data_IF_257693758326
#
_entry.id   IF_257693758326
#
_cell.length_a   1.000
_cell.length_b   1.000
_cell.length_c   1.000
_cell.angle_alpha   90.00
_cell.angle_beta   90.00
_cell.angle_gamma   90.00
#
_symmetry.space_group_name_H-M   'P 1'
#
loop_
_entity.id
_entity.type
_entity.pdbx_description
1 polymer ?
#
# COMPACT_ATOMS: atom_id res chain seq x y z
N UNK A 1 26.79 -34.98 29.06
CA UNK A 1 26.33 -35.18 27.69
C UNK A 1 26.42 -33.77 26.77
N UNK A 2 27.17 -33.58 25.62
CA UNK A 2 27.89 -32.28 25.26
C UNK A 2 26.27 -31.90 23.69
N UNK A 3 25.77 -31.40 23.79
CA UNK A 3 24.63 -31.11 22.80
C UNK A 3 25.61 -29.92 22.05
N UNK A 4 26.26 -31.11 21.15
CA UNK A 4 26.92 -30.49 19.96
C UNK A 4 25.42 -29.58 18.92
N UNK A 5 25.59 -28.44 19.36
CA UNK A 5 24.56 -27.31 17.87
C UNK A 5 25.83 -27.38 16.91
N UNK A 6 24.89 -28.09 16.46
CA UNK A 6 25.95 -27.97 14.60
C UNK A 6 25.64 -26.67 14.44
N UNK A 7 26.56 -25.84 13.97
CA UNK A 7 26.07 -24.48 13.48
C UNK A 7 25.92 -24.04 11.93
N UNK A 8 24.64 -24.10 11.49
CA UNK A 8 24.55 -24.05 10.37
C UNK A 8 25.11 -23.25 9.16
N UNK A 9 25.61 -24.05 8.87
CA UNK A 9 26.51 -22.69 7.64
C UNK A 9 25.40 -22.01 6.96
N UNK A 10 26.51 -20.34 7.06
CA UNK A 10 25.64 -19.64 5.89
C UNK A 10 25.11 -20.01 4.63
N UNK A 11 23.54 -19.46 4.51
CA UNK A 11 23.08 -19.92 3.11
C UNK A 11 24.18 -19.29 1.88
N UNK A 12 23.93 -20.58 1.00
CA UNK A 12 24.47 -20.39 -0.18
C UNK A 12 23.49 -19.19 -0.96
N UNK A 13 24.87 -18.48 -1.69
CA UNK A 13 24.54 -16.96 -2.76
C UNK A 13 23.08 -17.47 -3.21
N UNK A 14 22.69 -18.72 -4.14
CA UNK A 14 21.36 -19.20 -3.96
C UNK A 14 20.69 -19.54 -3.74
N UNK A 15 20.36 -19.84 -2.05
CA UNK A 15 19.71 -20.10 -1.10
C UNK A 15 18.79 -18.53 -0.87
N UNK A 16 19.99 -17.59 -0.88
CA UNK A 16 20.13 -16.20 -0.63
C UNK A 16 18.83 -15.69 -1.73
N UNK A 17 19.49 -15.82 -3.01
CA UNK A 17 18.65 -15.56 -4.06
C UNK A 17 17.31 -15.94 -3.93
N UNK A 18 16.17 -16.80 -3.59
CA UNK A 18 15.53 -17.15 -3.76
C UNK A 18 14.60 -17.01 -2.36
N UNK A 19 15.31 -16.80 -1.62
CA UNK A 19 14.95 -16.44 0.28
C UNK A 19 13.93 -14.83 -0.45
N UNK A 20 15.40 -14.06 -0.98
CA UNK A 20 14.79 -12.40 -1.37
C UNK A 20 14.32 -12.41 -2.52
N UNK A 21 13.92 -13.21 -3.60
CA UNK A 21 12.46 -13.23 -4.46
C UNK A 21 11.58 -13.22 -3.48
N UNK A 22 11.93 -14.47 -2.85
CA UNK A 22 10.07 -14.93 -2.02
C UNK A 22 9.71 -13.54 -1.21
N UNK A 23 10.56 -12.82 -0.80
CA UNK A 23 10.32 -11.49 -0.08
C UNK A 23 9.85 -10.75 -0.72
N UNK A 24 10.49 -10.86 -2.13
CA UNK A 24 9.68 -9.35 -2.87
C UNK A 24 8.64 -9.40 -3.24
N UNK A 25 8.39 -10.81 -3.76
CA UNK A 25 6.94 -11.35 -3.98
C UNK A 25 5.85 -10.89 -2.76
N UNK A 26 6.23 -11.35 -1.69
CA UNK A 26 5.03 -11.63 -0.66
C UNK A 26 4.83 -10.16 -0.50
N UNK A 27 5.72 -9.10 -0.33
CA UNK A 27 5.46 -7.58 -0.06
C UNK A 27 4.72 -6.57 -1.06
N UNK A 28 5.00 -7.39 -2.34
CA UNK A 28 4.47 -6.77 -3.13
C UNK A 28 2.81 -7.53 -3.43
N UNK A 29 2.61 -8.29 -3.16
CA UNK A 29 1.21 -9.20 -2.54
C UNK A 29 0.86 -8.14 -1.19
N UNK A 30 1.23 -7.94 -0.07
CA UNK A 30 1.07 -7.05 0.49
C UNK A 30 0.07 -6.16 0.31
N UNK A 31 0.96 -5.78 -0.47
CA UNK A 31 0.79 -4.03 -0.92
C UNK A 31 -0.80 -3.69 -1.31
N UNK A 32 -0.79 -4.59 -2.57
CA UNK A 32 -1.68 -5.37 -3.08
C UNK A 32 -2.83 -5.72 -2.41
N UNK A 33 -2.99 -6.52 -1.55
CA UNK A 33 -3.92 -6.63 -0.44
C UNK A 33 -4.60 -4.93 0.39
N UNK A 34 -3.47 -4.14 0.81
CA UNK A 34 -3.92 -3.53 1.46
C UNK A 34 -4.94 -1.86 0.15
N UNK A 35 -4.36 -2.20 -1.02
CA UNK A 35 -5.19 -1.25 -1.81
C UNK A 35 -6.77 -1.68 -2.26
N UNK A 36 -6.79 -3.24 -2.41
CA UNK A 36 -8.43 -3.32 -2.26
C UNK A 36 -8.87 -3.14 -0.84
N UNK A 37 -8.48 -3.20 0.28
CA UNK A 37 -8.90 -3.74 1.22
C UNK A 37 -9.33 -1.27 1.37
N UNK A 38 -8.26 -0.86 0.79
CA UNK A 38 -8.72 0.59 0.55
C UNK A 38 -10.21 0.75 -0.14
N UNK A 39 -9.90 0.26 -1.60
CA UNK A 39 -10.89 0.57 -2.27
C UNK A 39 -12.79 -0.33 -1.44
N UNK A 40 -12.67 -1.47 -0.77
CA UNK A 40 -13.62 -1.89 -0.39
C UNK A 40 -14.56 -0.97 0.91
N UNK A 41 -13.08 -0.26 1.55
CA UNK A 41 -13.60 0.41 2.95
C UNK A 41 -14.35 1.94 2.39
N UNK A 42 -13.72 2.21 0.95
CA UNK A 42 -14.21 3.65 0.40
C UNK A 42 -16.07 3.16 -0.20
N UNK A 43 -15.92 1.88 -0.42
CA UNK A 43 -17.39 1.83 -1.05
C UNK A 43 -18.32 1.63 0.22
N UNK A 44 -17.58 1.16 0.82
CA UNK A 44 -18.17 0.82 2.55
C UNK A 44 -19.17 2.67 2.97
N UNK A 45 -17.49 3.55 3.16
CA UNK A 45 -18.19 4.85 3.47
C UNK A 45 -19.13 5.32 2.68
N UNK A 46 -19.07 5.31 1.52
CA UNK A 46 -20.19 5.70 0.23
C UNK A 46 -21.74 4.91 0.29
N UNK A 47 -21.66 3.99 0.91
CA UNK A 47 -22.78 3.37 1.22
C UNK A 47 -23.43 4.22 2.39
N UNK A 48 -22.37 4.22 3.65
CA UNK A 48 -22.52 5.18 4.67
C UNK A 48 -23.15 6.42 4.54
N UNK A 49 -22.69 7.03 3.64
CA UNK A 49 -22.98 8.44 3.36
C UNK A 49 -24.37 8.57 2.90
N UNK A 50 -25.05 7.95 1.73
CA UNK A 50 -25.80 7.67 1.05
C UNK A 50 -27.02 7.32 2.15
N UNK A 51 -26.92 6.48 3.05
CA UNK A 51 -27.73 6.47 3.58
C UNK A 51 -27.74 7.31 5.00
N UNK A 52 -26.67 8.27 5.11
CA UNK A 52 -27.22 9.13 6.21
C UNK A 52 -27.77 10.39 5.46
N UNK A 53 -27.74 10.39 4.00
CA UNK A 53 -28.59 11.57 3.26
C UNK A 53 -30.14 10.86 3.41
N UNK A 54 -30.62 9.54 3.12
CA UNK A 54 -31.77 9.29 2.82
C UNK A 54 -32.69 9.66 4.12
N UNK A 55 -31.83 9.04 5.77
CA UNK A 55 -32.61 9.10 6.59
C UNK A 55 -32.84 10.67 7.14
N UNK A 56 -33.97 11.14 8.08
CA UNK A 56 -35.05 12.47 8.31
C UNK A 56 -35.15 12.39 9.60
N UNK A 57 -34.23 13.24 10.26
CA UNK A 57 -34.53 13.24 11.74
C UNK A 57 -33.08 13.91 12.09
N UNK A 58 -33.14 14.84 13.32
CA UNK A 58 -31.94 15.13 13.54
C UNK A 58 -31.18 14.34 14.41
N UNK A 59 -31.46 13.83 16.01
CA UNK A 59 -30.90 12.43 16.17
C UNK A 59 -29.90 11.49 15.63
N UNK A 60 -30.72 10.78 14.55
CA UNK A 60 -30.92 9.63 13.70
C UNK A 60 -29.24 10.13 12.88
N UNK A 61 -29.61 11.44 12.40
CA UNK A 61 -28.61 12.04 11.29
C UNK A 61 -27.01 12.46 12.14
N UNK A 62 -26.66 13.15 13.50
CA UNK A 62 -26.34 13.08 14.42
C UNK A 62 -25.30 11.84 14.55
N UNK A 63 -26.06 10.65 14.80
CA UNK A 63 -25.21 9.13 14.61
C UNK A 63 -24.64 9.04 13.82
N UNK A 64 -25.09 9.01 12.34
CA UNK A 64 -24.70 8.99 11.35
C UNK A 64 -23.22 9.62 10.83
N UNK A 65 -23.52 10.77 11.08
CA UNK A 65 -22.13 11.55 11.21
C UNK A 65 -21.16 11.10 12.03
N UNK A 66 -21.37 10.64 12.77
CA UNK A 66 -19.97 10.02 14.04
C UNK A 66 -20.04 8.63 13.04
N UNK A 67 -21.14 7.70 12.97
CA UNK A 67 -20.43 6.50 12.35
C UNK A 67 -19.49 6.65 11.47
N UNK A 68 -19.78 7.73 10.04
CA UNK A 68 -19.23 8.06 8.79
C UNK A 68 -18.01 8.28 9.15
N UNK A 69 -17.44 9.31 10.38
CA UNK A 69 -16.28 9.77 11.04
C UNK A 69 -15.40 8.66 10.93
N UNK A 70 -15.78 7.81 12.15
CA UNK A 70 -15.18 6.98 12.09
C UNK A 70 -14.71 5.48 11.52
N UNK A 71 -15.78 5.63 10.26
CA UNK A 71 -15.01 5.01 9.25
C UNK A 71 -14.09 5.67 8.38
N UNK A 72 -13.89 7.04 8.24
CA UNK A 72 -13.07 7.89 7.30
C UNK A 72 -11.77 7.50 8.13
N UNK A 73 -11.47 7.54 9.11
CA UNK A 73 -10.05 7.50 10.43
C UNK A 73 -10.03 6.37 10.37
N UNK A 74 -10.76 4.65 10.14
CA UNK A 74 -10.30 3.52 9.67
C UNK A 74 -9.96 3.16 8.45
N UNK A 75 -10.65 4.45 7.28
CA UNK A 75 -10.19 4.57 5.85
C UNK A 75 -8.52 5.08 5.98
N UNK A 76 -8.59 6.05 6.85
CA UNK A 76 -7.04 6.66 6.78
C UNK A 76 -6.16 5.92 7.21
N UNK A 77 -6.13 5.27 8.14
CA UNK A 77 -5.38 4.57 8.77
C UNK A 77 -4.64 3.31 8.37
N UNK A 78 -5.38 2.79 7.02
CA UNK A 78 -5.79 1.78 6.28
C UNK A 78 -4.40 2.92 4.77
N UNK A 79 -5.10 3.79 4.75
CA UNK A 79 -4.30 4.41 3.16
C UNK A 79 -2.64 4.66 3.90
N UNK A 80 -2.59 5.30 5.39
CA UNK A 80 -1.29 5.35 5.46
C UNK A 80 -0.12 3.66 6.29
N UNK A 81 -0.55 3.14 5.52
CA UNK A 81 -0.01 1.78 5.55
C UNK A 81 0.64 1.76 4.37
N UNK A 82 -0.05 2.49 3.44
CA UNK A 82 0.92 1.71 1.17
C UNK A 82 2.00 2.41 1.34
N UNK A 83 2.65 3.59 1.92
CA UNK A 83 3.76 4.18 2.05
C UNK A 83 4.71 3.08 2.97
N UNK A 84 4.66 2.55 3.85
CA UNK A 84 4.92 1.91 4.60
C UNK A 84 5.62 0.83 3.71
N UNK A 85 4.67 0.03 3.07
CA UNK A 85 4.72 -0.87 2.45
C UNK A 85 5.54 -0.52 1.31
N UNK A 86 5.47 0.49 0.49
CA UNK A 86 6.43 0.50 -0.76
C UNK A 86 7.29 0.98 -0.10
N UNK A 87 8.23 1.49 1.08
CA UNK A 87 9.46 1.45 1.46
C UNK A 87 10.01 0.33 1.55
N UNK A 88 9.17 -0.68 2.41
CA UNK A 88 9.71 -1.92 2.62
C UNK A 88 10.19 -2.93 1.55
N UNK A 89 9.44 -2.43 0.58
CA UNK A 89 9.59 -3.31 -1.14
C UNK A 89 10.77 -2.81 -1.63
N UNK A 90 10.70 -1.41 -1.88
CA UNK A 90 12.16 -0.12 -2.13
C UNK A 90 12.98 -0.98 -1.56
N UNK A 91 13.73 -1.47 -0.14
CA UNK A 91 14.64 -1.78 0.60
C UNK A 91 14.96 -3.08 -0.02
N UNK A 92 13.73 -4.34 0.14
CA UNK A 92 14.00 -5.38 -0.45
C UNK A 92 14.02 -5.92 -1.85
N UNK A 93 13.54 -4.62 -3.05
CA UNK A 93 13.56 -4.81 -3.95
C UNK A 93 15.61 -4.43 -4.49
N UNK A 94 15.50 -3.37 -3.67
CA UNK A 94 17.45 -3.31 -3.64
C UNK A 94 18.68 -4.07 -2.79
N UNK A 95 17.99 -4.72 -1.90
CA UNK A 95 18.62 -5.92 -1.62
C UNK A 95 18.98 -6.83 -2.27
N UNK A 96 17.21 -7.27 -3.68
CA UNK A 96 17.66 -8.08 -4.60
C UNK A 96 18.44 -8.22 -5.26
N UNK A 97 18.69 -6.42 -6.17
CA UNK A 97 19.53 -6.06 -7.10
C UNK A 97 21.03 -6.00 -6.93
N UNK A 98 21.12 -5.72 -5.59
CA UNK A 98 22.72 -5.99 -5.18
C UNK A 98 23.26 -7.17 -5.14
N UNK A 99 22.40 -8.47 -4.96
CA UNK A 99 22.38 -9.78 -4.81
C UNK A 99 22.74 -10.26 -6.03
N UNK A 100 21.44 -9.84 -6.95
CA UNK A 100 21.74 -10.29 -8.49
C UNK A 100 22.92 -9.90 -8.97
N UNK A 101 23.38 -8.57 -8.67
CA UNK A 101 24.61 -7.78 -9.14
C UNK A 101 25.85 -8.67 -9.01
N UNK A 102 25.96 -9.16 -7.66
CA UNK A 102 27.25 -9.28 -7.05
C UNK A 102 27.22 -11.32 -7.83
N UNK A 103 26.26 -11.55 -8.19
CA UNK A 103 26.22 -13.05 -8.84
C UNK A 103 26.62 -13.09 -10.41
N UNK A 104 26.69 -12.43 -10.77
CA UNK A 104 27.01 -12.22 -12.54
C UNK A 104 28.23 -13.06 -12.91
N UNK A 105 29.03 -12.75 -11.74
CA UNK A 105 30.70 -13.76 -11.97
C UNK A 105 30.94 -15.59 -11.55
N UNK A 106 29.31 -16.11 -11.39
CA UNK A 106 29.45 -17.50 -11.19
C UNK A 106 27.80 -18.14 -10.94
N UNK A 107 27.13 -17.62 -12.02
CA UNK A 107 25.69 -17.97 -12.39
C UNK A 107 25.75 -19.90 -12.78
N UNK A 108 25.14 -20.76 -12.01
CA UNK A 108 24.81 -21.93 -11.79
C UNK A 108 23.12 -22.21 -11.82
N UNK A 109 22.70 -21.50 -11.61
CA UNK A 109 20.98 -21.44 -11.74
C UNK A 109 19.88 -20.41 -12.23
N UNK A 110 20.28 -20.38 -13.86
CA UNK A 110 19.83 -19.47 -14.54
C UNK A 110 18.20 -19.27 -14.16
N UNK A 111 17.58 -20.37 -13.75
CA UNK A 111 16.21 -19.75 -13.43
C UNK A 111 15.79 -19.15 -11.79
N UNK A 112 16.63 -19.32 -11.23
CA UNK A 112 16.34 -18.22 -10.10
C UNK A 112 16.96 -16.92 -10.19
N UNK A 113 17.34 -16.78 -11.17
CA UNK A 113 17.77 -15.63 -11.85
C UNK A 113 16.75 -14.95 -12.46
N UNK A 114 16.25 -15.74 -13.40
CA UNK A 114 15.07 -15.06 -14.33
C UNK A 114 14.03 -14.89 -13.27
N UNK A 115 13.34 -15.39 -11.90
CA UNK A 115 12.37 -15.10 -11.47
C UNK A 115 12.76 -13.98 -10.20
N UNK A 116 14.36 -13.66 -10.21
CA UNK A 116 14.70 -13.05 -9.16
C UNK A 116 14.44 -11.08 -9.81
N UNK A 117 14.61 -11.30 -11.27
CA UNK A 117 14.65 -10.14 -12.48
C UNK A 117 13.52 -9.99 -12.85
N UNK A 118 12.57 -10.76 -12.78
CA UNK A 118 10.16 -10.60 -12.58
C UNK A 118 9.96 -10.13 -11.20
N UNK A 119 10.31 -10.39 -10.33
CA UNK A 119 10.15 -10.23 -9.18
C UNK A 119 10.82 -8.68 -8.94
N UNK A 120 12.13 -8.27 -9.46
CA UNK A 120 12.41 -7.12 -9.26
C UNK A 120 11.60 -5.97 -10.21
N UNK A 121 11.39 -6.42 -11.44
CA UNK A 121 10.57 -6.03 -12.38
C UNK A 121 8.84 -5.75 -11.96
N UNK A 122 8.27 -6.98 -11.41
CA UNK A 122 7.25 -6.38 -10.48
C UNK A 122 7.11 -5.61 -9.43
N UNK A 123 8.38 -5.65 -8.50
CA UNK A 123 8.50 -3.96 -7.70
C UNK A 123 8.24 -2.75 -8.13
N UNK A 124 9.18 -2.51 -9.17
CA UNK A 124 9.36 -1.66 -9.95
C UNK A 124 7.96 -1.29 -10.58
N UNK A 125 6.90 -1.95 -11.21
CA UNK A 125 6.00 -1.41 -11.21
C UNK A 125 5.04 -0.87 -10.41
N UNK A 126 4.94 -1.52 -9.13
CA UNK A 126 4.46 -0.57 -7.65
C UNK A 126 4.85 0.76 -8.08
N UNK A 127 5.87 0.98 -8.45
CA UNK A 127 6.13 2.57 -8.22
C UNK A 127 5.99 3.09 -9.56
N UNK A 128 6.23 2.90 -10.79
CA UNK A 128 5.81 3.09 -12.05
C UNK A 128 4.31 3.88 -12.01
N UNK A 129 3.03 3.27 -11.05
CA UNK A 129 1.35 3.50 -11.36
C UNK A 129 1.67 4.85 -10.34
N UNK A 130 2.70 4.99 -9.35
CA UNK A 130 2.41 6.08 -8.43
C UNK A 130 2.89 7.55 -9.21
N UNK A 131 2.80 7.70 -10.21
CA UNK A 131 3.54 8.88 -10.80
C UNK A 131 2.23 10.05 -12.01
N UNK A 132 1.67 9.15 -12.06
CA UNK A 132 0.16 9.28 -12.31
C UNK A 132 -0.77 10.34 -11.33
N UNK A 133 -0.19 11.64 -10.98
CA UNK A 133 -1.08 12.30 -10.13
C UNK A 133 -2.22 11.95 -9.79
N UNK A 134 -2.86 11.93 -8.69
CA UNK A 134 -4.51 11.70 -8.44
C UNK A 134 -4.89 13.13 -8.63
N UNK A 135 -5.68 12.97 -9.70
CA UNK A 135 -6.72 14.07 -9.85
C UNK A 135 -7.59 14.72 -8.95
N UNK A 136 -6.50 15.00 -8.12
CA UNK A 136 -7.53 15.68 -6.67
C UNK A 136 -8.77 16.74 -7.45
N UNK A 137 -9.80 15.92 -7.09
CA UNK A 137 -11.01 16.76 -7.91
C UNK A 137 -11.01 17.99 -6.40
N UNK A 138 -10.49 19.29 -7.15
CA UNK A 138 -10.56 20.76 -6.63
C UNK A 138 -12.26 20.74 -6.53
N UNK A 139 -12.89 20.47 -5.66
CA UNK A 139 -13.96 20.54 -4.49
C UNK A 139 -14.08 22.30 -4.77
N UNK A 140 -14.05 23.27 -5.71
CA UNK A 140 -14.60 24.55 -5.84
C UNK A 140 -16.00 24.64 -4.83
N UNK A 141 -14.90 25.44 -3.50
CA UNK A 141 -15.92 26.28 -2.51
C UNK A 141 -17.08 26.92 -3.25
N UNK A 142 -18.27 26.58 -3.04
CA UNK A 142 -19.30 28.05 -3.05
C UNK A 142 -18.74 29.02 -2.49
N UNK A 143 -18.27 30.14 -2.43
CA UNK A 143 -18.17 31.48 -2.32
C UNK A 143 -19.69 32.06 -1.92
N UNK A 144 -20.16 31.82 -0.30
CA UNK A 144 -21.35 32.74 0.13
C UNK A 144 -21.10 33.33 1.59
N UNK A 145 -20.35 34.67 0.67
CA UNK A 145 -20.34 35.94 1.82
C UNK A 145 -20.39 36.98 0.81
N UNK A 146 -21.84 37.55 0.57
CA UNK A 146 -21.31 39.07 0.44
C UNK A 146 -23.38 39.64 0.30
N UNK A 147 -23.72 39.15 1.83
CA UNK A 147 -24.68 40.06 2.12
C UNK A 147 -24.39 41.64 2.15
N UNK A 148 -24.87 42.55 0.86
CA UNK A 148 -24.96 44.22 0.75
C UNK A 148 -26.28 44.34 0.90
N UNK A 149 -26.68 45.76 2.14
CA UNK A 149 -27.59 45.92 2.56
C UNK A 149 -28.43 46.89 1.67
N UNK A 150 -29.76 47.21 1.41
CA UNK A 150 -30.33 48.43 0.49
C UNK A 150 -30.19 49.55 1.61
N UNK A 151 -29.90 50.29 0.22
CA UNK A 151 -29.51 51.97 0.91
C UNK A 151 -30.72 52.35 0.32
N UNK A 152 -31.87 53.26 0.93
CA UNK A 152 -32.57 54.08 0.24
C UNK A 152 -33.82 53.92 -0.09
#
# INVERSE_FOLDING_TARGET
MVITTKRAAAPSTQTQLKIKTGAVNRLVKERQLYLKEIDEQRVRVEEYRQRAIAETGESKRKTYDADLRKQNEVLEETVLMVPHMERRIRDAMQDLENLVLSMKDGAEDIEALASAKEAIAAAASVFASTNTKPAVSASAKPDVSASAKPAE
#
